data_IF_335608694024
#
_entry.id   IF_335608694024
#
_cell.length_a   1.000
_cell.length_b   1.000
_cell.length_c   1.000
_cell.angle_alpha   90.00
_cell.angle_beta   90.00
_cell.angle_gamma   90.00
#
_symmetry.space_group_name_H-M   'P 1'
#
loop_
_entity.id
_entity.type
_entity.pdbx_description
1 polymer ?
#
# COMPACT_ATOMS: atom_id res chain seq x y z
N UNK A 1 1.87 -16.52 24.07
CA UNK A 1 1.44 -16.69 22.98
C UNK A 1 2.84 -16.10 21.80
N UNK A 2 3.21 -16.91 21.19
CA UNK A 2 3.53 -16.59 20.03
C UNK A 2 3.43 -15.34 19.14
N UNK A 3 4.60 -14.71 18.90
CA UNK A 3 4.57 -12.79 18.38
C UNK A 3 4.74 -13.31 16.88
N UNK A 4 4.16 -12.61 16.28
CA UNK A 4 4.07 -12.27 14.45
C UNK A 4 4.72 -11.58 14.37
N UNK A 5 5.64 -11.61 13.46
CA UNK A 5 6.13 -10.14 12.67
C UNK A 5 5.09 -8.73 12.21
N UNK A 6 5.24 -7.45 12.95
CA UNK A 6 4.42 -6.73 12.34
C UNK A 6 4.74 -6.34 11.00
N UNK A 7 3.69 -6.33 10.30
CA UNK A 7 3.19 -5.88 8.82
C UNK A 7 3.98 -4.44 8.67
N UNK A 8 4.62 -3.83 7.92
CA UNK A 8 5.23 -2.77 7.54
C UNK A 8 4.95 -2.04 6.53
N UNK A 9 4.25 -0.53 5.86
CA UNK A 9 3.83 -0.52 4.84
C UNK A 9 4.89 1.09 4.40
N UNK A 10 5.33 0.96 3.53
CA UNK A 10 6.02 2.36 3.12
C UNK A 10 5.31 2.77 1.65
N UNK A 11 4.92 4.13 2.90
CA UNK A 11 3.83 5.00 1.75
C UNK A 11 4.88 6.75 1.22
N UNK A 12 4.27 6.77 0.82
CA UNK A 12 5.08 8.31 0.43
C UNK A 12 4.67 8.90 -1.19
N UNK A 13 5.07 9.93 -1.41
CA UNK A 13 4.43 10.41 -3.13
C UNK A 13 5.51 9.90 -4.14
N UNK A 14 5.26 9.63 -5.47
CA UNK A 14 5.69 9.04 -6.38
C UNK A 14 7.24 9.49 -6.11
N UNK A 15 8.58 9.05 -6.62
CA UNK A 15 9.98 9.61 -6.37
C UNK A 15 10.31 9.93 -5.79
N UNK A 16 9.70 9.19 -4.28
CA UNK A 16 10.85 9.64 -2.54
C UNK A 16 11.29 9.14 -2.46
N UNK A 17 11.26 7.76 -3.50
CA UNK A 17 12.43 6.48 -3.12
C UNK A 17 12.00 5.38 -2.18
N UNK A 18 10.67 5.22 -2.52
CA UNK A 18 10.39 4.40 -1.09
C UNK A 18 10.87 3.02 -1.70
N UNK A 19 10.97 1.96 -2.99
CA UNK A 19 11.81 1.32 -3.33
C UNK A 19 13.65 1.37 -3.39
N UNK A 20 13.90 1.91 -3.68
CA UNK A 20 15.32 2.43 -3.27
C UNK A 20 15.80 2.30 -1.99
N UNK A 21 14.80 3.10 -1.03
CA UNK A 21 14.94 2.85 0.82
C UNK A 21 14.99 1.06 0.86
N UNK A 22 14.32 0.06 0.58
CA UNK A 22 13.84 -1.11 0.71
C UNK A 22 14.92 -1.67 -0.09
N UNK A 23 15.62 -1.40 -1.34
CA UNK A 23 17.07 -2.16 -1.94
C UNK A 23 17.76 -1.73 -1.27
N UNK A 24 18.00 -0.17 -0.91
CA UNK A 24 19.57 -0.20 0.07
C UNK A 24 19.44 -1.31 1.66
N UNK A 25 18.59 -1.46 2.29
CA UNK A 25 18.03 -2.44 3.17
C UNK A 25 18.57 -4.06 2.66
N UNK A 26 17.93 -4.51 1.66
CA UNK A 26 18.08 -5.98 0.82
C UNK A 26 19.26 -5.98 0.40
N UNK A 27 20.20 -4.43 0.31
CA UNK A 27 21.37 -4.64 -0.72
C UNK A 27 21.15 -5.38 -2.05
N UNK A 28 19.74 -4.43 -2.56
CA UNK A 28 19.19 -5.50 -4.12
C UNK A 28 19.26 -4.14 -4.75
N UNK A 29 18.63 -5.14 -6.17
CA UNK A 29 18.48 -3.43 -7.07
C UNK A 29 17.26 -3.80 -8.07
N UNK A 30 15.96 -4.00 -7.08
CA UNK A 30 14.71 -4.02 -7.74
C UNK A 30 14.39 -2.84 -8.73
N UNK A 31 14.64 -1.89 -7.82
CA UNK A 31 14.05 -0.26 -8.59
C UNK A 31 14.89 -0.34 -9.88
N UNK A 32 15.68 -0.74 -10.10
CA UNK A 32 16.66 -0.47 -11.13
C UNK A 32 16.13 -1.43 -12.52
N UNK A 33 15.36 -2.32 -12.13
CA UNK A 33 14.77 -3.19 -13.34
C UNK A 33 13.09 -2.78 -13.39
N UNK A 34 12.52 -1.88 -12.55
CA UNK A 34 11.32 -1.67 -12.76
C UNK A 34 11.16 -0.65 -13.95
N UNK A 35 10.09 -0.32 -14.90
CA UNK A 35 10.02 0.12 -15.80
C UNK A 35 10.26 1.44 -15.89
N UNK A 36 11.12 2.76 -16.11
CA UNK A 36 10.85 4.11 -15.76
C UNK A 36 11.05 4.39 -14.00
N UNK A 37 11.82 3.34 -13.63
CA UNK A 37 12.54 3.01 -12.02
C UNK A 37 11.24 3.63 -10.92
N UNK A 38 9.82 3.14 -11.25
CA UNK A 38 8.68 3.22 -10.85
C UNK A 38 7.93 1.79 -10.43
N UNK A 39 7.71 2.00 -8.74
CA UNK A 39 6.98 0.65 -8.52
C UNK A 39 5.51 0.51 -9.01
N UNK A 40 5.10 -0.55 -9.68
CA UNK A 40 3.96 -0.41 -10.75
C UNK A 40 3.45 -1.91 -10.29
N UNK A 41 3.88 -2.79 -9.62
CA UNK A 41 2.85 -3.74 -8.60
C UNK A 41 3.48 -3.60 -6.99
N UNK A 42 3.23 -4.24 -6.22
CA UNK A 42 2.84 -4.37 -4.47
C UNK A 42 3.69 -5.23 -4.72
N UNK A 43 4.66 -5.24 -3.58
CA UNK A 43 5.98 -6.46 -2.86
C UNK A 43 5.60 -6.61 -2.02
N UNK A 44 6.22 -7.56 -1.23
CA UNK A 44 6.33 -8.01 0.05
C UNK A 44 7.47 -8.77 0.29
N UNK A 45 8.32 -8.43 0.99
CA UNK A 45 9.48 -8.92 1.61
C UNK A 45 9.68 -9.24 3.24
N UNK A 46 10.60 -10.28 3.71
CA UNK A 46 10.48 -10.68 5.01
C UNK A 46 11.93 -10.48 5.23
N UNK A 47 11.99 -9.79 6.04
CA UNK A 47 13.43 -8.63 7.11
C UNK A 47 13.42 -9.76 8.22
N UNK A 48 14.65 -10.74 8.44
CA UNK A 48 14.56 -11.34 9.48
C UNK A 48 15.11 -10.36 10.62
N UNK A 49 14.96 -10.54 11.97
CA UNK A 49 15.39 -9.65 12.95
C UNK A 49 17.15 -9.83 13.01
N UNK A 50 17.88 -11.00 12.81
CA UNK A 50 19.40 -11.06 12.89
C UNK A 50 19.57 -10.22 11.47
N UNK A 51 19.30 -9.91 10.72
CA UNK A 51 19.46 -9.33 9.48
C UNK A 51 19.17 -7.15 9.92
N UNK A 52 18.06 -7.29 11.03
CA UNK A 52 18.03 -6.23 10.95
C UNK A 52 18.88 -5.11 12.30
N UNK A 53 19.36 -6.57 13.09
CA UNK A 53 20.50 -6.02 14.32
C UNK A 53 22.24 -5.86 13.40
N UNK A 54 22.37 -6.78 12.19
CA UNK A 54 23.49 -6.09 11.74
C UNK A 54 23.45 -5.18 10.78
N UNK A 55 22.57 -4.87 10.11
CA UNK A 55 22.56 -3.25 10.02
C UNK A 55 21.91 -2.18 10.86
N UNK A 56 21.44 -2.46 11.98
CA UNK A 56 21.35 -1.45 13.32
C UNK A 56 22.57 -1.32 13.89
N UNK A 57 23.38 -2.40 14.06
CA UNK A 57 24.86 -2.63 14.90
C UNK A 57 24.96 -1.87 15.68
N UNK A 58 25.58 -0.93 16.25
CA UNK A 58 25.77 -0.36 17.50
C UNK A 58 23.92 -0.18 18.47
N UNK A 59 23.51 0.82 17.41
CA UNK A 59 22.53 1.08 17.84
C UNK A 59 21.48 0.22 18.44
N UNK A 60 21.28 -1.30 18.32
CA UNK A 60 20.75 -2.26 18.69
C UNK A 60 21.59 -3.28 19.64
N UNK A 61 22.89 -3.01 19.48
CA UNK A 61 23.78 -3.80 20.22
C UNK A 61 23.58 -4.40 21.85
N UNK A 62 23.64 -3.79 22.66
CA UNK A 62 23.26 -3.65 23.80
C UNK A 62 22.04 -4.68 24.36
N UNK A 63 20.61 -4.56 23.62
CA UNK A 63 19.68 -4.90 23.75
C UNK A 63 19.24 -6.08 23.00
N UNK A 64 19.62 -6.73 22.13
CA UNK A 64 19.59 -7.97 21.58
C UNK A 64 19.01 -8.77 22.14
N UNK A 65 19.02 -9.44 22.96
CA UNK A 65 18.40 -10.25 23.66
C UNK A 65 16.54 -9.72 24.35
N UNK A 66 16.43 -8.70 24.16
CA UNK A 66 15.29 -7.41 24.58
C UNK A 66 13.94 -7.71 23.54
N UNK A 67 14.81 -8.05 21.98
CA UNK A 67 13.85 -8.46 21.05
C UNK A 67 12.82 -9.80 20.99
N UNK A 68 11.32 -9.91 20.77
CA UNK A 68 10.84 -11.01 20.32
C UNK A 68 10.28 -11.15 19.54
N UNK A 69 10.19 -9.76 18.80
CA UNK A 69 9.95 -9.64 16.91
C UNK A 69 10.45 -10.81 16.58
N UNK A 70 10.22 -11.51 14.97
CA UNK A 70 10.69 -12.33 14.28
C UNK A 70 11.36 -11.65 13.50
N UNK A 71 11.28 -10.83 13.03
CA UNK A 71 11.54 -9.80 12.01
C UNK A 71 10.56 -8.40 11.59
N UNK A 72 10.51 -8.02 10.50
CA UNK A 72 9.89 -6.99 10.38
C UNK A 72 8.85 -7.92 8.51
N UNK A 73 7.72 -8.05 8.07
CA UNK A 73 7.21 -8.15 6.94
C UNK A 73 7.05 -6.87 6.07
N UNK A 74 7.77 -6.33 5.38
CA UNK A 74 7.58 -4.93 4.42
C UNK A 74 7.28 -5.25 3.29
N UNK A 75 5.94 -4.18 3.15
CA UNK A 75 5.19 -3.94 2.21
C UNK A 75 5.47 -2.99 1.24
N UNK A 76 6.29 -3.18 0.14
CA UNK A 76 6.55 -2.44 -1.02
C UNK A 76 5.14 -1.85 -1.74
N UNK A 77 4.73 -0.77 -1.95
CA UNK A 77 3.40 -0.19 -2.29
C UNK A 77 3.77 0.54 -3.71
N UNK A 78 2.96 0.27 -4.79
CA UNK A 78 2.72 1.99 -5.75
C UNK A 78 1.95 2.79 -5.19
N UNK A 79 2.59 3.43 -4.43
CA UNK A 79 2.09 5.02 -3.84
C UNK A 79 0.98 4.64 -3.27
N UNK A 80 -0.04 4.90 -3.17
CA UNK A 80 -1.25 5.04 -2.41
C UNK A 80 -1.83 3.40 -2.60
N UNK A 81 -1.87 2.63 -3.62
CA UNK A 81 -3.06 2.00 -4.29
C UNK A 81 -3.03 0.66 -3.09
N UNK A 82 -1.91 0.34 -3.02
CA UNK A 82 -1.97 -0.55 -1.90
C UNK A 82 -2.36 -1.16 -0.62
N UNK A 83 -2.27 0.49 -0.23
CA UNK A 83 -2.81 1.11 1.37
C UNK A 83 -4.46 1.03 1.45
N UNK A 84 -4.71 0.81 -0.07
CA UNK A 84 -6.01 0.71 -0.22
C UNK A 84 -6.51 -0.52 0.07
N UNK A 85 -5.83 -1.50 -0.56
CA UNK A 85 -5.81 -2.74 -0.99
C UNK A 85 -5.58 -3.52 -0.01
N UNK A 86 -4.91 -2.99 1.29
CA UNK A 86 -4.39 -3.64 2.51
C UNK A 86 -5.87 -3.08 3.99
N UNK A 87 -6.63 -2.55 3.04
CA UNK A 87 -7.84 -2.41 4.07
C UNK A 87 -8.24 -3.24 5.61
N UNK A 88 -8.70 -3.04 5.91
CA UNK A 88 -9.55 -3.44 7.25
C UNK A 88 -10.92 -3.86 6.80
N UNK A 89 -10.73 -5.58 6.77
CA UNK A 89 -11.50 -6.38 6.63
C UNK A 89 -11.08 -7.38 7.69
N UNK A 90 -11.27 -7.56 9.26
CA UNK A 90 -11.26 -8.14 10.50
C UNK A 90 -9.74 -8.02 11.00
N UNK A 91 -8.82 -7.01 11.21
CA UNK A 91 -7.76 -7.09 11.35
C UNK A 91 -6.75 -5.95 10.59
N UNK A 92 -6.41 -4.82 11.09
CA UNK A 92 -5.42 -3.94 9.80
C UNK A 92 -4.31 -5.17 9.45
N UNK A 93 -4.51 -4.95 8.18
CA UNK A 93 -2.98 -5.39 7.55
C UNK A 93 -2.30 -4.63 7.42
N UNK A 94 -1.72 -3.17 8.08
CA UNK A 94 -0.38 -2.63 8.41
C UNK A 94 -0.37 -2.54 9.86
N UNK A 95 0.48 -2.87 10.59
CA UNK A 95 0.45 -2.55 12.23
C UNK A 95 1.62 -1.09 12.23
N UNK A 96 1.97 -0.85 11.27
CA UNK A 96 3.00 -0.16 11.46
C UNK A 96 3.54 0.83 9.99
N UNK A 97 3.14 2.22 9.56
CA UNK A 97 3.99 2.45 8.67
C UNK A 97 5.42 3.97 8.32
N UNK A 98 6.03 3.55 7.33
CA UNK A 98 7.00 4.38 7.66
C UNK A 98 6.52 5.58 6.37
N UNK A 99 5.97 6.77 6.38
CA UNK A 99 5.94 7.67 5.76
C UNK A 99 7.55 8.10 5.11
N UNK A 100 7.51 7.94 3.39
CA UNK A 100 8.45 8.78 2.68
C UNK A 100 8.25 10.33 2.26
N UNK A 101 9.14 11.29 3.01
CA UNK A 101 8.83 12.56 2.35
C UNK A 101 10.30 12.87 2.10
N UNK A 102 10.71 14.05 0.56
CA UNK A 102 11.65 13.98 0.17
C UNK A 102 11.92 15.37 0.98
N UNK A 103 13.41 15.91 1.69
CA UNK A 103 13.79 16.72 2.49
C UNK A 103 13.82 18.08 1.68
N UNK A 104 13.85 18.17 0.02
CA UNK A 104 14.00 19.93 -0.58
C UNK A 104 12.03 19.88 -0.77
N UNK A 105 11.83 18.53 -0.69
CA UNK A 105 10.07 18.99 -1.39
C UNK A 105 8.81 19.32 -0.65
N UNK A 106 9.30 18.03 0.33
CA UNK A 106 8.25 18.14 1.48
C UNK A 106 7.58 17.46 1.32
N UNK A 107 5.93 18.07 1.62
CA UNK A 107 4.71 17.39 1.57
C UNK A 107 4.34 17.35 0.14
N UNK A 108 3.90 16.09 -0.76
CA UNK A 108 3.62 16.84 -2.39
C UNK A 108 1.70 15.90 -2.25
N UNK A 109 1.32 15.59 -3.30
CA UNK A 109 -0.48 15.11 -3.30
C UNK A 109 -0.48 14.05 -2.64
N UNK A 110 0.21 13.07 -2.85
CA UNK A 110 0.08 11.75 -2.76
C UNK A 110 0.59 11.58 -0.72
N UNK A 111 1.49 12.48 -0.32
CA UNK A 111 1.66 12.22 0.87
C UNK A 111 1.14 12.85 1.90
N UNK A 112 0.12 13.67 1.49
CA UNK A 112 -0.82 14.35 2.30
C UNK A 112 -1.96 13.09 2.32
N UNK A 113 -2.07 12.57 1.39
CA UNK A 113 -3.20 11.68 0.63
C UNK A 113 -2.83 10.04 2.00
N UNK A 114 -1.56 9.98 1.97
CA UNK A 114 -1.13 8.75 2.85
C UNK A 114 -1.41 9.36 4.49
N UNK A 115 -0.71 10.36 4.87
CA UNK A 115 -1.23 11.11 5.93
C UNK A 115 -2.60 11.06 6.43
N UNK A 116 -3.97 11.27 5.43
CA UNK A 116 -5.22 10.89 5.80
C UNK A 116 -5.58 9.87 5.77
N UNK A 117 -5.30 8.80 5.31
CA UNK A 117 -5.42 7.10 5.63
C UNK A 117 -4.23 6.98 6.77
N UNK A 118 -3.78 7.10 6.98
CA UNK A 118 -3.31 6.81 8.34
C UNK A 118 -3.98 7.22 9.36
N UNK A 119 -4.52 8.74 9.12
CA UNK A 119 -5.14 9.64 10.57
C UNK A 119 -6.79 8.42 10.66
N UNK A 120 -7.24 8.22 9.19
CA UNK A 120 -8.27 7.83 9.43
C UNK A 120 -8.53 6.35 9.79
N UNK A 121 -7.29 5.59 9.89
CA UNK A 121 -7.61 4.13 9.86
C UNK A 121 -6.51 4.14 11.69
N UNK A 122 -5.81 5.42 11.81
CA UNK A 122 -5.48 5.40 13.16
C UNK A 122 -3.75 4.27 13.38
N UNK A 123 -3.56 4.58 12.28
CA UNK A 123 -2.25 3.27 11.78
C UNK A 123 -1.07 4.08 12.44
N UNK A 124 -0.30 3.64 13.55
CA UNK A 124 0.85 4.14 13.93
C UNK A 124 2.34 4.50 12.80
N UNK A 125 2.59 5.41 12.85
CA UNK A 125 4.13 5.58 11.87
C UNK A 125 5.18 7.06 11.80
N UNK A 126 6.34 6.06 11.74
CA UNK A 126 7.29 7.03 11.65
C UNK A 126 7.91 7.95 10.19
N UNK A 127 8.43 9.19 9.94
CA UNK A 127 8.40 9.44 8.77
C UNK A 127 10.03 9.55 8.21
N UNK A 128 10.29 8.72 7.37
CA UNK A 128 11.56 8.59 6.86
C UNK A 128 11.88 10.23 5.88
N UNK A 129 12.25 11.04 6.06
CA UNK A 129 12.76 12.29 5.63
C UNK A 129 13.92 12.38 4.79
N UNK A 130 13.92 11.60 3.21
CA UNK A 130 14.87 11.12 2.96
C UNK A 130 15.55 11.99 1.63
N UNK A 131 16.48 11.31 0.71
CA UNK A 131 17.46 12.53 -0.05
C UNK A 131 18.12 13.33 0.45
N UNK A 132 18.59 13.38 1.84
CA UNK A 132 19.63 14.23 2.93
C UNK A 132 20.91 14.25 1.83
N UNK A 133 21.17 13.27 1.07
CA UNK A 133 22.04 13.40 -0.30
C UNK A 133 22.42 14.59 -1.11
N UNK A 134 21.03 14.88 -1.30
CA UNK A 134 20.23 15.95 -2.01
C UNK A 134 20.95 17.52 -1.43
N UNK A 135 20.83 17.83 -0.50
CA UNK A 135 21.38 19.06 -0.02
C UNK A 135 22.67 19.61 -0.45
N UNK A 136 22.64 20.79 -0.69
CA UNK A 136 23.72 21.62 -1.17
C UNK A 136 25.09 21.47 -0.29
N UNK A 137 26.09 21.10 -0.67
CA UNK A 137 27.38 20.75 -0.01
C UNK A 137 27.53 19.98 1.20
N UNK A 138 26.07 18.95 0.93
CA UNK A 138 26.25 17.46 2.30
C UNK A 138 27.11 16.91 1.44
N UNK A 139 28.15 16.27 2.64
CA UNK A 139 29.17 15.41 1.88
C UNK A 139 28.53 14.21 3.24
N UNK A 140 28.45 12.95 2.11
CA UNK A 140 27.72 11.80 2.92
C UNK A 140 29.11 10.70 3.64
N UNK A 141 28.63 10.56 5.14
CA UNK A 141 29.46 9.49 5.97
C UNK A 141 28.43 8.19 6.24
N UNK A 142 28.28 7.07 4.79
CA UNK A 142 28.04 5.91 5.25
C UNK A 142 28.51 5.15 5.97
N UNK A 143 29.60 5.41 6.44
CA UNK A 143 30.07 4.24 7.90
C UNK A 143 29.77 4.82 8.75
N UNK A 144 29.61 6.09 9.09
CA UNK A 144 29.15 6.52 10.30
C UNK A 144 27.41 6.62 10.98
N UNK A 145 27.42 6.84 12.05
CA UNK A 145 25.99 6.82 12.71
C UNK A 145 25.68 8.39 12.13
N UNK A 146 24.28 8.53 11.78
CA UNK A 146 24.00 9.39 11.32
C UNK A 146 24.13 11.24 12.06
N UNK A 147 23.86 10.75 13.49
CA UNK A 147 24.08 12.17 14.43
C UNK A 147 25.66 12.24 13.76
N UNK A 148 26.56 11.77 14.04
CA UNK A 148 28.06 12.25 13.91
C UNK A 148 28.35 12.74 12.38
N UNK A 149 27.64 11.83 11.32
CA UNK A 149 27.82 12.52 10.27
C UNK A 149 28.04 13.94 9.68
N UNK A 150 25.67 14.25 10.36
CA UNK A 150 25.22 15.25 10.56
C UNK A 150 26.54 16.66 11.54
N UNK A 151 26.88 15.97 12.63
CA UNK A 151 27.86 16.62 13.69
C UNK A 151 28.90 17.08 13.04
N UNK A 152 29.82 16.55 11.51
CA UNK A 152 30.80 16.49 10.78
C UNK A 152 30.63 17.70 9.62
N UNK A 153 28.87 17.68 9.72
CA UNK A 153 28.95 19.01 8.41
C UNK A 153 29.09 20.35 8.99
N UNK A 154 29.17 20.93 7.54
CA UNK A 154 29.21 22.48 8.25
C UNK A 154 28.43 22.95 8.83
N UNK A 155 28.10 24.14 9.38
CA UNK A 155 27.18 24.57 10.35
C UNK A 155 26.08 25.40 9.52
N UNK A 156 26.34 25.93 8.41
CA UNK A 156 25.39 26.45 7.15
C UNK A 156 24.89 25.18 6.90
N UNK A 157 25.34 23.78 6.53
CA UNK A 157 24.23 22.87 5.76
C UNK A 157 23.75 21.70 7.08
N UNK A 158 24.11 22.49 8.25
CA UNK A 158 23.31 21.69 9.41
C UNK A 158 22.10 23.04 9.60
N UNK A 159 22.37 23.95 9.56
CA UNK A 159 21.18 25.13 9.74
C UNK A 159 19.96 24.36 8.50
N UNK A 160 20.33 24.53 7.12
CA UNK A 160 19.73 23.96 6.08
C UNK A 160 18.91 22.76 6.11
N UNK A 161 19.49 21.87 6.66
CA UNK A 161 18.84 20.56 6.79
C UNK A 161 17.61 20.89 7.90
N UNK A 162 18.13 21.49 9.33
CA UNK A 162 16.63 21.93 10.41
C UNK A 162 15.81 22.56 9.67
N UNK A 163 15.81 23.87 9.15
CA UNK A 163 14.97 24.38 8.30
C UNK A 163 14.02 23.66 7.79
N UNK A 164 14.30 22.46 6.89
CA UNK A 164 13.64 22.19 6.21
C UNK A 164 12.92 20.89 6.48
N UNK A 165 13.76 20.50 8.04
CA UNK A 165 13.04 19.91 9.62
C UNK A 165 11.84 20.63 9.70
N UNK A 166 11.99 21.97 10.01
CA UNK A 166 11.09 22.93 10.85
C UNK A 166 9.71 22.90 9.83
N UNK A 167 9.90 23.17 8.70
CA UNK A 167 9.38 23.32 7.59
C UNK A 167 8.22 22.23 7.42
N UNK A 168 8.64 20.99 7.51
CA UNK A 168 7.86 19.25 7.82
C UNK A 168 7.44 19.38 9.13
N UNK A 169 7.69 19.77 10.09
CA UNK A 169 7.25 19.72 11.21
C UNK A 169 5.54 20.59 10.93
N UNK A 170 6.25 22.03 10.84
CA UNK A 170 4.97 23.02 10.44
C UNK A 170 3.94 22.12 9.74
N UNK A 171 3.87 21.76 8.69
CA UNK A 171 2.86 20.84 7.92
C UNK A 171 2.40 19.49 8.74
N UNK A 172 3.14 18.69 9.22
CA UNK A 172 2.76 17.71 10.28
C UNK A 172 1.82 18.16 11.45
N UNK A 173 2.03 19.73 12.09
CA UNK A 173 1.07 20.45 12.83
C UNK A 173 -0.15 20.67 12.31
N UNK A 174 -0.12 21.36 10.96
CA UNK A 174 -0.93 22.06 10.66
C UNK A 174 -2.31 21.02 10.53
N UNK A 175 -1.77 19.70 10.22
CA UNK A 175 -2.73 18.72 10.11
C UNK A 175 -3.27 17.82 11.64
N UNK A 176 -2.66 18.62 12.43
CA UNK A 176 -2.80 17.75 14.06
C UNK A 176 -2.03 16.67 14.73
N UNK A 177 -0.89 16.70 14.00
CA UNK A 177 -0.01 15.93 14.35
C UNK A 177 1.64 16.49 15.53
N UNK A 178 1.71 16.09 16.00
CA UNK A 178 3.13 16.48 16.87
C UNK A 178 4.04 15.48 16.15
N UNK A 179 5.07 16.09 15.59
CA UNK A 179 6.28 15.67 15.16
C UNK A 179 7.80 16.26 15.50
N UNK A 180 8.76 15.43 15.78
CA UNK A 180 9.72 15.91 16.35
C UNK A 180 11.15 14.97 15.63
N UNK A 181 12.30 15.22 15.36
CA UNK A 181 13.67 14.83 14.95
C UNK A 181 13.36 13.39 15.76
N UNK A 182 13.84 12.46 15.47
CA UNK A 182 13.90 11.28 16.57
C UNK A 182 15.03 11.03 17.39
N UNK A 183 16.19 11.96 17.68
CA UNK A 183 16.83 12.03 18.37
C UNK A 183 16.40 13.22 19.54
N UNK A 184 15.48 13.81 19.03
CA UNK A 184 14.86 14.59 20.57
C UNK A 184 13.72 14.24 20.60
N UNK A 185 13.23 12.94 20.60
CA UNK A 185 11.68 12.88 21.06
C UNK A 185 11.54 11.96 22.54
N UNK A 186 11.22 12.55 23.60
CA UNK A 186 11.46 11.91 24.62
C UNK A 186 10.08 11.33 24.77
N UNK A 187 8.93 11.15 24.43
CA UNK A 187 7.93 9.96 24.43
C UNK A 187 7.31 9.89 22.97
N UNK A 188 7.75 8.87 22.04
CA UNK A 188 7.38 7.95 21.35
C UNK A 188 5.37 8.19 20.83
N UNK A 189 5.14 8.00 22.34
CA UNK A 189 3.99 8.10 21.71
C UNK A 189 2.71 9.03 21.57
N UNK A 190 3.42 10.60 21.66
CA UNK A 190 2.69 11.97 21.40
C UNK A 190 3.25 12.48 20.21
N UNK A 191 4.50 12.00 19.65
CA UNK A 191 5.02 12.81 18.71
C UNK A 191 5.37 11.53 17.55
N UNK A 192 5.05 12.03 16.43
CA UNK A 192 5.91 11.44 15.32
C UNK A 192 7.38 11.61 14.86
N UNK A 193 7.98 10.27 14.96
CA UNK A 193 9.43 10.80 14.68
C UNK A 193 9.85 10.51 13.25
N UNK A 194 10.75 11.84 12.74
CA UNK A 194 11.15 11.99 11.96
C UNK A 194 12.63 11.84 11.95
N UNK A 195 12.67 10.97 11.02
CA UNK A 195 14.36 10.64 10.67
C UNK A 195 15.24 10.62 9.04
N UNK A 196 16.07 11.46 9.58
CA UNK A 196 16.74 12.06 8.24
C UNK A 196 17.44 10.60 7.26
N UNK A 197 17.05 10.50 5.93
CA UNK A 197 17.86 9.10 5.35
C UNK A 197 18.44 10.00 4.07
N UNK A 198 19.02 8.94 3.94
CA UNK A 198 19.45 8.64 2.64
C UNK A 198 19.41 7.59 1.92
N UNK A 199 18.36 7.09 1.19
CA UNK A 199 18.29 5.52 0.47
C UNK A 199 19.40 5.45 -0.77
N UNK A 200 19.91 6.31 -1.13
CA UNK A 200 21.35 6.29 -2.08
C UNK A 200 22.50 5.71 -1.65
N UNK A 201 22.50 6.33 -0.67
CA UNK A 201 24.22 6.27 0.59
C UNK A 201 23.92 5.41 1.28
N UNK A 202 22.68 5.28 2.19
CA UNK A 202 22.41 4.18 3.40
C UNK A 202 22.39 5.09 4.51
N UNK A 203 22.62 6.65 4.48
CA UNK A 203 22.62 7.12 5.61
C UNK A 203 21.56 6.79 6.32
N UNK A 204 21.12 6.79 7.76
CA UNK A 204 19.80 7.39 8.32
C UNK A 204 19.21 5.95 8.55
N UNK A 205 19.93 5.20 7.34
CA UNK A 205 19.10 3.71 7.73
C UNK A 205 19.09 2.71 9.23
N UNK A 206 20.28 2.55 9.55
CA UNK A 206 20.52 2.07 10.87
C UNK A 206 19.50 2.41 12.13
N UNK A 207 19.39 3.70 11.71
CA UNK A 207 18.33 4.73 13.04
C UNK A 207 17.14 4.59 12.53
N UNK A 208 16.69 4.85 11.47
CA UNK A 208 15.49 4.49 10.80
C UNK A 208 14.48 3.19 11.29
N UNK A 209 15.36 2.14 11.15
CA UNK A 209 15.06 0.65 11.60
C UNK A 209 15.08 0.65 12.58
N UNK A 210 15.95 1.23 13.93
CA UNK A 210 16.18 0.75 15.37
C UNK A 210 14.89 1.70 15.97
N UNK A 211 14.19 2.89 15.31
CA UNK A 211 13.52 3.68 15.97
C UNK A 211 12.26 2.84 15.28
N UNK A 212 12.14 1.90 14.13
CA UNK A 212 11.00 1.47 13.82
C UNK A 212 10.80 -0.35 14.58
N UNK A 213 12.03 -0.85 14.91
CA UNK A 213 12.01 -2.23 15.68
C UNK A 213 11.17 -1.54 16.94
N UNK A 214 11.88 -0.66 17.63
CA UNK A 214 11.76 -0.10 18.63
C UNK A 214 10.80 0.53 19.14
N UNK A 215 10.04 0.78 18.07
CA UNK A 215 8.67 1.39 18.52
C UNK A 215 7.81 -0.42 18.38
N UNK A 216 7.69 -0.82 17.20
CA UNK A 216 7.06 -2.02 17.11
C UNK A 216 6.96 -3.04 18.46
N UNK A 217 7.85 -3.12 19.61
CA UNK A 217 8.25 -3.38 20.32
C UNK A 217 7.78 -3.37 21.60
N UNK A 218 7.80 -2.09 21.32
CA UNK A 218 7.51 -1.47 22.37
C UNK A 218 5.48 -1.77 22.64
N UNK A 219 5.06 -1.03 21.73
CA UNK A 219 3.57 -0.30 21.53
C UNK A 219 3.07 -1.55 21.01
N UNK A 220 2.87 -2.48 19.36
CA UNK A 220 2.68 -3.01 19.14
C UNK A 220 2.75 -4.75 19.81
N UNK A 221 3.50 -5.09 20.58
CA UNK A 221 3.73 -6.25 21.06
C UNK A 221 2.23 -7.19 21.18
N UNK A 222 1.41 -6.68 21.93
CA UNK A 222 0.37 -6.67 22.03
C UNK A 222 -1.24 -6.77 21.36
N UNK A 223 -0.69 -6.41 20.25
CA UNK A 223 -1.71 -6.87 19.27
C UNK A 223 -1.15 -7.77 18.11
N UNK A 224 0.56 -8.22 18.09
CA UNK A 224 0.85 -8.89 17.24
C UNK A 224 0.76 -10.46 17.46
N UNK A 225 0.02 -10.90 18.69
CA UNK A 225 -0.26 -12.64 18.93
C UNK A 225 -1.16 -12.63 17.93
N UNK A 226 -0.72 -14.55 17.68
CA UNK A 226 -1.16 -15.20 16.36
C UNK A 226 -1.91 -15.98 17.27
N UNK A 227 -3.35 -16.40 16.53
CA UNK A 227 -4.23 -17.28 16.86
C UNK A 227 -4.07 -18.30 15.98
N UNK A 228 -3.52 -19.75 16.40
CA UNK A 228 -3.93 -20.63 16.04
C UNK A 228 -4.93 -21.55 15.93
N UNK A 229 -5.83 -20.46 14.78
CA UNK A 229 -6.71 -20.50 13.96
C UNK A 229 -6.48 -20.39 12.13
N UNK A 230 -7.58 -20.96 11.82
CA UNK A 230 -7.62 -20.70 10.21
C UNK A 230 -7.15 -19.37 9.57
N UNK A 231 -6.41 -19.21 8.70
CA UNK A 231 -5.48 -18.19 7.92
C UNK A 231 -6.62 -17.10 7.50
N UNK A 232 -6.27 -16.23 7.80
CA UNK A 232 -6.74 -15.02 6.72
C UNK A 232 -6.01 -14.34 6.09
N UNK A 233 -6.35 -13.38 5.36
CA UNK A 233 -5.33 -12.48 4.22
C UNK A 233 -6.05 -11.96 3.28
N UNK A 234 -5.36 -11.52 2.54
CA UNK A 234 -5.57 -10.37 1.66
C UNK A 234 -5.05 -10.61 0.04
N UNK A 235 -5.63 -10.54 -0.99
CA UNK A 235 -4.78 -11.11 -2.38
C UNK A 235 -4.18 -9.80 -2.45
N UNK A 236 -2.83 -9.26 -2.92
CA UNK A 236 -2.22 -8.54 -3.23
C UNK A 236 -2.35 -8.21 -4.98
N UNK A 237 -1.93 -9.57 -5.95
CA UNK A 237 -1.41 -9.42 -6.92
C UNK A 237 -2.38 -11.07 -7.51
N UNK A 238 -3.29 -10.80 -8.71
CA UNK A 238 -2.78 -12.06 -9.19
C UNK A 238 -2.35 -12.21 -10.56
N UNK A 239 -1.97 -13.21 -10.87
CA UNK A 239 -0.78 -13.29 -11.63
C UNK A 239 -0.61 -14.84 -12.85
N UNK A 240 -0.44 -14.83 -13.81
CA UNK A 240 -0.44 -16.02 -14.62
C UNK A 240 1.42 -16.09 -14.63
N UNK A 241 2.02 -17.65 -14.51
CA UNK A 241 3.05 -17.93 -14.11
C UNK A 241 3.60 -19.16 -14.80
N UNK A 242 4.44 -19.00 -15.76
CA UNK A 242 4.63 -20.44 -16.42
C UNK A 242 4.92 -21.77 -15.65
N UNK A 243 4.32 -22.90 -15.54
CA UNK A 243 4.45 -24.03 -15.02
C UNK A 243 3.53 -24.04 -13.91
N UNK A 244 3.04 -22.93 -13.36
CA UNK A 244 1.89 -22.96 -12.27
C UNK A 244 0.94 -22.78 -12.28
N UNK A 245 0.56 -22.16 -13.74
CA UNK A 245 -0.79 -21.68 -14.31
C UNK A 245 -0.65 -20.33 -13.46
N UNK A 246 -2.44 -19.68 -13.25
CA UNK A 246 -3.10 -18.54 -12.35
C UNK A 246 -2.04 -18.75 -11.00
N UNK A 247 -1.68 -17.79 -10.65
CA UNK A 247 -1.36 -17.55 -9.06
C UNK A 247 -1.60 -16.75 -7.77
N UNK A 248 -2.04 -16.56 -7.03
CA UNK A 248 -2.22 -15.26 -6.57
C UNK A 248 -1.01 -14.96 -5.55
N UNK A 249 -0.80 -13.74 -5.61
CA UNK A 249 0.26 -13.11 -4.33
C UNK A 249 -0.51 -12.63 -3.20
N UNK A 250 -0.49 -12.82 -2.05
CA UNK A 250 -1.38 -12.77 -0.99
C UNK A 250 -0.55 -12.51 0.52
N UNK A 251 -1.01 -11.61 1.62
CA UNK A 251 -0.74 -12.01 2.43
C UNK A 251 -1.87 -11.93 3.83
N UNK A 252 -0.53 -13.25 4.41
CA UNK A 252 -1.58 -14.08 5.45
C UNK A 252 -1.40 -13.16 7.00
N UNK A 253 -2.70 -12.34 7.08
CA UNK A 253 -2.12 -11.81 8.68
C UNK A 253 -2.36 -12.02 9.51
N UNK A 254 -3.46 -12.99 9.96
CA UNK A 254 -3.56 -14.00 10.98
C UNK A 254 -3.44 -15.65 10.79
N UNK A 255 -3.77 -16.33 11.87
CA UNK A 255 -3.78 -17.97 11.31
C UNK A 255 -3.02 -18.67 10.67
N UNK A 256 -3.31 -19.43 10.18
CA UNK A 256 -2.29 -20.49 9.40
C UNK A 256 -3.02 -20.66 7.89
N UNK A 257 -1.85 -20.82 6.88
CA UNK A 257 -2.81 -21.28 5.90
C UNK A 257 -1.55 -22.74 5.18
N UNK A 258 -2.16 -24.03 5.17
CA UNK A 258 -1.52 -25.19 4.85
C UNK A 258 -1.92 -25.52 3.46
N UNK A 259 -1.38 -26.36 2.48
CA UNK A 259 -1.33 -26.98 1.37
C UNK A 259 -2.10 -28.05 1.89
N UNK A 260 -2.87 -27.99 0.74
CA UNK A 260 -4.13 -28.62 0.64
C UNK A 260 -5.42 -28.24 1.45
N UNK A 261 -5.24 -27.19 2.31
CA UNK A 261 -6.47 -26.34 3.17
C UNK A 261 -7.52 -25.87 1.68
N UNK A 262 -9.00 -25.47 2.22
CA UNK A 262 -9.69 -25.03 1.18
C UNK A 262 -9.35 -23.35 1.44
N UNK A 263 -9.51 -22.65 0.41
CA UNK A 263 -9.80 -20.74 0.47
C UNK A 263 -10.63 -20.90 0.14
N UNK A 264 -11.28 -19.86 0.67
CA UNK A 264 -12.49 -18.91 -0.26
C UNK A 264 -11.68 -17.35 -0.57
N UNK A 265 -12.20 -17.07 -1.56
CA UNK A 265 -11.10 -15.61 -2.47
C UNK A 265 -12.26 -14.90 -3.18
N UNK A 266 -11.95 -13.68 -3.09
CA UNK A 266 -13.19 -13.01 -3.54
C UNK A 266 -13.36 -12.94 -5.15
N UNK A 267 -13.70 -12.83 -5.77
CA UNK A 267 -13.93 -12.75 -7.58
C UNK A 267 -14.28 -11.86 -7.79
N UNK A 268 -14.25 -11.63 -9.04
CA UNK A 268 -14.95 -10.39 -9.75
C UNK A 268 -16.64 -10.65 -9.86
N UNK A 269 -17.28 -11.90 -10.26
CA UNK A 269 -18.73 -11.98 -10.62
C UNK A 269 -19.11 -12.89 -9.37
N UNK A 270 -18.12 -13.57 -8.81
CA UNK A 270 -18.52 -14.04 -7.95
C UNK A 270 -17.13 -14.83 -6.92
N UNK A 271 -17.66 -15.16 -5.30
CA UNK A 271 -16.18 -15.96 -4.90
C UNK A 271 -15.83 -17.27 -4.79
N UNK A 272 -14.35 -17.10 -5.23
CA UNK A 272 -14.07 -18.67 -5.34
C UNK A 272 -13.59 -19.30 -4.10
N UNK A 273 -14.09 -20.46 -4.24
CA UNK A 273 -13.94 -21.68 -3.20
C UNK A 273 -12.60 -22.63 -3.72
N UNK A 274 -11.68 -22.60 -3.28
CA UNK A 274 -10.52 -23.60 -4.20
C UNK A 274 -9.57 -24.61 -3.49
N UNK A 275 -8.79 -25.42 -3.50
CA UNK A 275 -7.97 -26.16 -2.68
C UNK A 275 -6.61 -25.81 -3.16
N UNK A 276 -6.30 -25.26 -2.20
CA UNK A 276 -4.72 -25.32 -2.25
C UNK A 276 -3.53 -26.05 -2.83
N UNK A 277 -2.86 -25.67 -3.74
CA UNK A 277 -2.13 -27.29 -4.31
C UNK A 277 -0.91 -26.53 -4.10
N UNK A 278 -0.22 -25.20 -4.12
CA UNK A 278 0.94 -25.05 -3.31
C UNK A 278 1.05 -23.79 -2.58
N UNK A 279 1.79 -23.81 -1.36
CA UNK A 279 2.22 -22.44 -0.54
C UNK A 279 3.55 -21.88 -0.86
N UNK A 280 3.88 -21.17 -1.55
CA UNK A 280 5.54 -20.54 -2.35
C UNK A 280 5.86 -19.76 -1.58
N UNK A 281 7.00 -19.38 -0.82
CA UNK A 281 7.99 -18.41 0.40
C UNK A 281 8.53 -17.52 -0.78
N UNK A 282 8.69 -16.64 -0.97
CA UNK A 282 9.88 -15.67 -0.98
C UNK A 282 11.27 -16.06 -0.13
N UNK A 283 12.17 -16.23 -0.40
CA UNK A 283 13.40 -16.16 0.36
C UNK A 283 13.65 -14.96 1.66
N UNK A 284 14.00 -14.97 3.11
CA UNK A 284 14.49 -13.98 3.44
C UNK A 284 15.06 -12.67 2.60
N UNK A 285 14.99 -11.37 2.36
CA UNK A 285 14.84 -10.46 2.01
C UNK A 285 15.00 -10.70 0.36
N UNK A 286 14.67 -11.63 -0.09
CA UNK A 286 13.56 -11.78 -1.47
C UNK A 286 12.36 -10.79 -1.32
N UNK A 287 11.98 -10.50 -2.48
CA UNK A 287 10.97 -9.69 -3.21
C UNK A 287 10.11 -11.45 -3.73
N UNK A 288 8.53 -10.98 -3.25
CA UNK A 288 7.80 -11.93 -4.02
C UNK A 288 7.65 -11.54 -5.46
N UNK A 289 8.02 -10.35 -6.30
CA UNK A 289 7.79 -9.86 -7.50
C UNK A 289 8.55 -10.07 -8.48
N UNK A 290 10.02 -10.53 -7.88
CA UNK A 290 10.98 -11.46 -8.41
C UNK A 290 11.30 -12.70 -8.92
N UNK A 291 11.13 -12.16 -10.48
CA UNK A 291 10.72 -13.72 -11.12
C UNK A 291 12.26 -13.92 -11.16
N UNK A 292 13.09 -14.19 -10.65
CA UNK A 292 14.35 -14.69 -10.56
C UNK A 292 14.83 -15.68 -8.86
N UNK A 293 13.60 -15.20 -8.15
CA UNK A 293 13.79 -15.30 -6.62
C UNK A 293 13.31 -16.97 -6.76
N UNK A 294 13.67 -17.34 -6.30
CA UNK A 294 13.52 -19.38 -5.75
C UNK A 294 12.77 -19.09 -4.78
N UNK A 295 11.60 -19.31 -4.98
CA UNK A 295 10.45 -19.45 -3.94
C UNK A 295 10.73 -20.84 -3.00
N UNK A 296 10.78 -21.08 -2.20
CA UNK A 296 10.46 -22.38 -1.60
C UNK A 296 9.24 -23.09 -1.23
N UNK A 297 8.99 -24.07 -1.59
CA UNK A 297 7.35 -24.62 -1.38
C UNK A 297 7.30 -24.96 -0.13
N UNK A 298 6.86 -24.96 0.60
CA UNK A 298 6.30 -24.91 2.32
C UNK A 298 4.93 -25.41 2.26
N UNK A 299 4.31 -26.45 3.41
CA UNK A 299 3.46 -27.31 3.91
C UNK A 299 2.90 -26.46 4.50
N UNK A 300 3.14 -25.32 5.16
CA UNK A 300 2.62 -24.37 6.27
C UNK A 300 2.89 -22.94 6.34
N UNK A 301 2.24 -21.99 6.28
CA UNK A 301 2.58 -20.24 6.47
C UNK A 301 2.02 -20.21 8.07
N UNK A 302 2.10 -19.37 8.65
CA UNK A 302 1.75 -18.75 9.82
C UNK A 302 1.80 -16.94 9.32
N UNK A 303 0.63 -16.50 9.64
CA UNK A 303 0.94 -14.91 10.12
C UNK A 303 1.92 -14.45 10.53
N UNK A 304 2.35 -13.07 10.19
CA UNK A 304 2.59 -12.76 8.91
C UNK A 304 3.51 -13.06 7.86
N UNK A 305 2.15 -13.33 6.82
CA UNK A 305 3.46 -13.62 5.66
C UNK A 305 3.34 -13.43 4.47
N UNK A 306 3.75 -12.94 3.87
CA UNK A 306 3.85 -12.91 1.93
C UNK A 306 3.46 -14.48 1.52
N UNK A 307 2.88 -14.67 0.65
CA UNK A 307 2.92 -15.79 0.56
C UNK A 307 2.66 -15.61 -0.96
N UNK A 308 2.72 -16.60 -2.02
CA UNK A 308 2.07 -17.17 -3.42
C UNK A 308 1.56 -18.32 -3.36
N UNK A 309 0.09 -18.51 -3.71
CA UNK A 309 -0.73 -19.52 -3.80
C UNK A 309 -1.20 -20.01 -5.38
N UNK A 310 -0.84 -21.18 -5.42
CA UNK A 310 -1.22 -21.75 -6.51
C UNK A 310 -2.53 -22.59 -6.38
N UNK A 311 -3.48 -22.47 -7.03
CA UNK A 311 -5.00 -23.43 -6.85
C UNK A 311 -5.50 -22.90 -8.35
N UNK A 312 -6.43 -24.37 -8.54
CA UNK A 312 -7.65 -23.56 -9.29
C UNK A 312 -8.63 -22.62 -9.21
N UNK A 313 -8.77 -22.27 -10.44
CA UNK A 313 -9.93 -20.84 -10.77
C UNK A 313 -9.52 -19.71 -9.88
N UNK A 314 -8.01 -19.42 -10.10
CA UNK A 314 -7.73 -18.68 -9.74
C UNK A 314 -8.12 -17.07 -10.54
N UNK A 315 -8.05 -17.47 -11.75
CA UNK A 315 -8.25 -16.15 -12.81
C UNK A 315 -9.02 -15.46 -12.97
N UNK A 316 -9.94 -15.38 -12.35
CA UNK A 316 -11.25 -14.86 -11.72
C UNK A 316 -10.91 -13.90 -10.05
N UNK A 317 -10.06 -14.25 -9.57
CA UNK A 317 -9.62 -13.48 -8.38
C UNK A 317 -9.53 -12.28 -8.49
N UNK A 318 -9.77 -11.27 -7.49
CA UNK A 318 -9.57 -9.64 -7.58
C UNK A 318 -8.44 -9.46 -6.18
N UNK A 319 -7.59 -8.37 -7.11
CA UNK A 319 -6.99 -7.77 -6.03
C UNK A 319 -7.32 -6.72 -5.04
N UNK A 320 -6.68 -6.79 -4.09
CA UNK A 320 -7.35 -6.27 -2.86
C UNK A 320 -8.93 -7.03 -2.00
N UNK A 321 -8.65 -8.43 -2.82
CA UNK A 321 -10.10 -9.24 -2.00
C UNK A 321 -9.57 -10.25 -1.11
N UNK A 322 -10.69 -10.03 0.01
CA UNK A 322 -10.19 -11.04 1.18
C UNK A 322 -10.28 -12.46 0.69
N UNK A 323 -9.11 -13.04 1.65
CA UNK A 323 -8.62 -14.69 1.52
C UNK A 323 -9.10 -14.94 3.29
N UNK A 324 -9.65 -16.38 3.03
CA UNK A 324 -10.06 -16.78 4.23
C UNK A 324 -10.03 -18.17 4.01
N UNK A 325 -9.03 -18.66 4.99
CA UNK A 325 -9.28 -20.75 5.07
C UNK A 325 -10.43 -21.05 5.76
N UNK A 326 -10.98 -21.98 5.16
CA UNK A 326 -12.55 -22.83 5.51
C UNK A 326 -11.71 -23.69 6.68
N UNK A 327 -12.13 -23.36 7.72
CA UNK A 327 -11.80 -24.68 8.57
C UNK A 327 -12.20 -25.94 8.29
N UNK A 328 -13.77 -26.27 8.13
CA UNK A 328 -14.62 -27.64 7.42
C UNK A 328 -15.13 -27.55 6.78
N UNK A 329 -15.01 -28.25 5.54
CA UNK A 329 -15.80 -28.06 3.99
C UNK A 329 -17.41 -27.69 4.44
N UNK A 330 -17.69 -27.68 5.40
CA UNK A 330 -19.28 -28.01 5.92
C UNK A 330 -19.48 -26.28 5.88
N UNK A 331 -18.35 -25.55 6.24
CA UNK A 331 -18.35 -24.30 6.72
C UNK A 331 -18.36 -23.13 5.00
N UNK A 332 -17.77 -24.28 4.00
CA UNK A 332 -17.58 -23.45 2.47
C UNK A 332 -18.43 -22.18 2.23
N UNK A 333 -19.82 -23.05 2.66
CA UNK A 333 -20.77 -21.85 2.09
C UNK A 333 -20.91 -20.51 2.76
N UNK A 334 -20.93 -20.89 4.14
CA UNK A 334 -20.99 -19.62 4.88
C UNK A 334 -19.45 -18.89 4.72
N UNK A 335 -18.39 -19.56 4.49
CA UNK A 335 -17.71 -17.92 4.08
C UNK A 335 -17.67 -17.48 2.23
N UNK A 336 -18.21 -18.14 1.64
CA UNK A 336 -18.60 -17.91 -0.06
C UNK A 336 -19.55 -16.67 0.36
N UNK A 337 -20.33 -16.57 1.53
CA UNK A 337 -21.43 -15.82 1.71
C UNK A 337 -20.77 -14.24 1.86
N UNK A 338 -19.73 -14.54 3.49
CA UNK A 338 -19.32 -13.98 4.05
C UNK A 338 -18.56 -13.06 3.31
N UNK A 339 -17.82 -13.81 2.06
CA UNK A 339 -16.87 -13.27 1.55
C UNK A 339 -17.37 -12.12 0.17
N UNK A 340 -18.68 -12.68 -0.77
CA UNK A 340 -19.88 -11.96 -1.31
C UNK A 340 -20.21 -10.53 -0.99
N UNK A 341 -20.31 -10.87 0.46
CA UNK A 341 -20.77 -9.47 1.31
C UNK A 341 -20.04 -8.33 1.32
N UNK A 342 -19.05 -8.92 2.18
CA UNK A 342 -17.82 -7.89 1.96
C UNK A 342 -17.25 -7.57 0.63
N UNK A 343 -17.18 -8.14 -0.79
CA UNK A 343 -16.91 -7.74 -2.18
C UNK A 343 -18.17 -6.63 -2.58
N UNK A 344 -19.47 -7.18 -2.38
CA UNK A 344 -20.52 -6.31 -2.48
C UNK A 344 -20.36 -4.67 -2.16
N UNK A 345 -20.45 -5.02 -1.21
CA UNK A 345 -20.42 -3.83 0.15
C UNK A 345 -19.32 -3.03 -0.39
N UNK A 346 -18.30 -3.06 -1.36
CA UNK A 346 -17.80 -2.12 -1.66
C UNK A 346 -18.34 -1.40 -3.04
N UNK A 347 -18.57 -2.96 -4.10
CA UNK A 347 -19.14 -2.29 -4.80
C UNK A 347 -20.58 -1.45 -4.72
N UNK A 348 -21.25 -0.91 -3.93
CA UNK A 348 -22.65 -0.62 -3.80
C UNK A 348 -21.86 1.24 -3.99
N UNK A 349 -22.57 1.57 -5.06
CA UNK A 349 -23.35 2.91 -4.53
C UNK A 349 -24.09 3.43 -5.97
N UNK A 350 -25.14 3.58 -5.94
CA UNK A 350 -26.47 3.56 -6.87
C UNK A 350 -27.09 4.85 -6.31
N UNK A 351 -26.28 5.57 -7.11
CA UNK A 351 -27.36 6.86 -7.37
C UNK A 351 -27.90 7.09 -8.68
N UNK A 352 -28.98 7.45 -9.05
CA UNK A 352 -29.75 7.50 -10.14
C UNK A 352 -28.86 8.23 -10.94
N UNK A 353 -28.61 9.38 -10.55
CA UNK A 353 -28.11 10.19 -11.37
C UNK A 353 -26.47 10.15 -10.61
N UNK A 354 -25.75 9.47 -11.35
CA UNK A 354 -23.96 9.74 -10.91
C UNK A 354 -22.93 9.26 -11.70
N UNK A 355 -21.34 9.50 -11.47
CA UNK A 355 -20.76 9.10 -12.25
C UNK A 355 -20.55 7.72 -12.79
N UNK A 356 -20.13 7.19 -13.66
CA UNK A 356 -19.54 5.41 -13.92
C UNK A 356 -17.83 5.04 -13.39
N UNK A 357 -17.75 4.62 -12.53
CA UNK A 357 -16.61 4.72 -11.66
C UNK A 357 -15.57 3.11 -12.21
N UNK A 358 -14.78 2.73 -12.50
CA UNK A 358 -14.06 1.78 -13.25
C UNK A 358 -12.66 1.76 -12.77
N UNK A 359 -12.16 0.40 -12.23
CA UNK A 359 -10.99 0.90 -11.29
C UNK A 359 -10.29 -0.72 -11.52
N UNK A 360 -9.22 -0.82 -11.27
CA UNK A 360 -8.33 -2.09 -11.58
C UNK A 360 -8.62 -3.11 -10.46
N UNK A 361 -8.74 -2.47 -8.97
CA UNK A 361 -8.42 -3.31 -7.53
C UNK A 361 -9.90 -3.02 -6.91
N UNK A 362 -10.17 -3.49 -5.89
CA UNK A 362 -11.50 -3.16 -4.68
C UNK A 362 -10.86 -2.16 -3.63
N UNK A 363 -9.45 -2.34 -3.56
CA UNK A 363 -9.07 -1.14 -2.74
C UNK A 363 -9.22 0.32 -3.40
N UNK A 364 -8.81 0.77 -4.64
CA UNK A 364 -8.70 1.73 -5.67
C UNK A 364 -10.60 1.98 -5.76
N UNK A 365 -11.50 1.22 -6.22
CA UNK A 365 -12.78 1.61 -5.93
C UNK A 365 -13.21 2.23 -4.63
N UNK A 366 -12.51 1.41 -3.73
CA UNK A 366 -13.09 2.15 -2.31
C UNK A 366 -12.66 3.69 -2.18
N UNK A 367 -11.69 3.63 -2.19
CA UNK A 367 -10.92 4.75 -1.83
C UNK A 367 -11.27 6.41 -2.85
N UNK A 368 -11.59 5.58 -4.39
CA UNK A 368 -12.08 6.94 -4.66
C UNK A 368 -13.75 7.32 -4.90
N UNK A 369 -14.67 5.76 -4.49
CA UNK A 369 -15.72 5.94 -4.29
C UNK A 369 -15.62 7.21 -2.84
N UNK A 370 -14.70 6.81 -1.77
CA UNK A 370 -14.77 7.97 -0.56
C UNK A 370 -14.69 8.96 -0.74
N UNK A 371 -13.57 9.26 -1.48
CA UNK A 371 -13.52 10.85 -2.38
C UNK A 371 -14.53 11.34 -2.85
N UNK A 372 -15.53 10.80 -3.79
CA UNK A 372 -16.18 11.27 -4.04
C UNK A 372 -17.61 11.39 -3.40
N UNK A 373 -17.72 10.64 -2.71
CA UNK A 373 -18.43 11.07 -1.78
C UNK A 373 -18.48 12.16 -1.11
N UNK A 374 -16.92 12.57 -0.19
CA UNK A 374 -16.84 13.69 0.42
C UNK A 374 -16.59 15.25 -0.17
N UNK A 375 -17.06 14.72 -1.78
CA UNK A 375 -17.38 16.08 -3.04
C UNK A 375 -18.38 16.31 -3.12
N UNK A 376 -19.29 15.42 -2.49
CA UNK A 376 -20.81 15.28 -2.96
C UNK A 376 -20.93 15.19 -4.18
N UNK A 377 -19.93 13.94 -4.68
CA UNK A 377 -20.41 13.56 -6.49
C UNK A 377 -20.73 12.24 -6.21
N UNK A 378 -22.52 11.96 -7.01
CA UNK A 378 -23.12 10.83 -7.02
C UNK A 378 -22.11 9.50 -7.48
N UNK A 379 -22.18 8.75 -7.17
CA UNK A 379 -22.05 7.33 -8.12
C UNK A 379 -22.99 6.33 -8.71
N UNK A 380 -23.07 6.31 -9.50
CA UNK A 380 -24.18 5.48 -10.78
C UNK A 380 -23.78 4.07 -10.63
N UNK A 381 -22.84 4.05 -11.04
CA UNK A 381 -22.21 2.65 -11.29
C UNK A 381 -20.58 2.27 -10.68
N UNK A 382 -20.28 1.55 -9.58
CA UNK A 382 -19.14 1.35 -9.08
C UNK A 382 -18.26 -0.07 -9.31
N UNK A 383 -17.48 -0.64 -10.46
CA UNK A 383 -17.16 -1.91 -10.60
C UNK A 383 -15.73 -1.84 -11.52
N UNK A 384 -15.42 -3.27 -10.82
CA UNK A 384 -13.44 -3.35 -11.29
C UNK A 384 -13.51 -3.73 -12.81
N UNK A 385 -12.53 -3.81 -13.44
CA UNK A 385 -12.23 -4.53 -14.40
C UNK A 385 -11.99 -3.15 -15.53
N UNK A 386 -11.44 -3.47 -16.78
CA UNK A 386 -11.34 -3.00 -18.15
C UNK A 386 -12.87 -1.84 -18.25
N UNK A 387 -13.14 -0.47 -18.61
CA UNK A 387 -14.16 -0.09 -19.40
C UNK A 387 -14.72 -0.80 -20.66
N UNK A 388 -16.01 -1.14 -20.41
CA UNK A 388 -16.88 -1.96 -21.68
C UNK A 388 -17.82 -0.99 -22.32
N UNK A 389 -18.56 -1.50 -23.23
CA UNK A 389 -19.53 -0.58 -23.56
C UNK A 389 -20.72 -0.83 -22.73
N UNK A 390 -21.12 -1.51 -22.09
CA UNK A 390 -22.16 -1.22 -20.96
C UNK A 390 -21.79 -0.02 -19.86
N UNK A 391 -20.82 0.26 -19.87
CA UNK A 391 -20.43 1.03 -18.78
C UNK A 391 -20.52 2.95 -19.65
N UNK A 392 -19.81 2.58 -21.28
CA UNK A 392 -20.79 4.01 -21.39
C UNK A 392 -22.04 4.14 -21.76
N UNK A 393 -22.85 2.95 -22.33
CA UNK A 393 -24.59 3.02 -21.80
C UNK A 393 -24.89 3.07 -20.57
N UNK A 394 -24.63 3.30 -19.88
CA UNK A 394 -25.14 3.39 -18.26
C UNK A 394 -24.64 4.78 -18.15
N UNK A 395 -23.42 5.45 -18.48
CA UNK A 395 -22.66 7.08 -18.33
C UNK A 395 -23.89 7.95 -19.17
N UNK A 396 -24.28 7.29 -20.29
CA UNK A 396 -24.86 7.98 -21.59
C UNK A 396 -26.39 8.32 -20.76
N UNK A 397 -27.49 7.12 -20.24
CA UNK A 397 -28.41 7.01 -19.68
C UNK A 397 -28.50 8.48 -18.46
N UNK A 398 -27.59 8.53 -17.81
CA UNK A 398 -26.95 9.71 -16.86
C UNK A 398 -27.22 11.03 -17.77
N UNK A 399 -26.02 10.74 -18.18
CA UNK A 399 -25.77 12.22 -19.37
C UNK A 399 -27.06 13.11 -19.69
N UNK A 400 -28.17 12.26 -20.02
CA UNK A 400 -29.37 12.87 -20.95
C UNK A 400 -30.23 13.62 -19.64
N UNK A 401 -30.29 12.98 -18.55
CA UNK A 401 -30.61 13.81 -17.23
C UNK A 401 -29.90 14.35 -16.60
N UNK A 402 -28.78 14.31 -16.31
CA UNK A 402 -27.19 15.40 -15.74
C UNK A 402 -26.19 15.14 -16.31
N UNK A 403 -26.22 16.17 -17.54
CA UNK A 403 -25.02 15.94 -18.34
C UNK A 403 -23.28 16.22 -17.73
N UNK A 404 -23.34 16.72 -16.43
CA UNK A 404 -21.93 16.50 -15.54
C UNK A 404 -21.84 15.35 -15.33
N UNK A 405 -22.65 14.53 -14.90
CA UNK A 405 -22.45 13.11 -14.08
C UNK A 405 -22.59 12.29 -15.19
N UNK A 406 -22.91 12.42 -16.40
CA UNK A 406 -22.80 11.35 -17.49
C UNK A 406 -21.34 11.13 -17.87
N UNK A 407 -20.59 10.65 -17.07
CA UNK A 407 -18.86 10.05 -17.64
C UNK A 407 -18.49 8.93 -17.05
N UNK A 408 -17.65 8.90 -17.48
CA UNK A 408 -16.24 7.46 -16.86
C UNK A 408 -15.48 8.02 -16.49
N UNK A 409 -14.91 7.98 -15.30
CA UNK A 409 -13.89 7.72 -14.51
C UNK A 409 -13.18 6.30 -14.44
N UNK A 410 -12.03 6.65 -14.92
CA UNK A 410 -12.10 5.05 -15.46
C UNK A 410 -10.00 5.31 -15.10
N UNK A 411 -10.19 4.29 -13.63
CA UNK A 411 -8.56 4.62 -12.86
C UNK A 411 -7.61 3.54 -12.80
N UNK A 412 -6.31 3.67 -13.72
CA UNK A 412 -5.38 2.46 -14.02
C UNK A 412 -6.23 1.17 -14.92
N UNK A 413 -6.81 1.17 -15.50
CA UNK A 413 -7.56 0.50 -16.50
C UNK A 413 -7.35 0.94 -18.06
N UNK A 414 -7.91 0.30 -18.89
CA UNK A 414 -7.91 0.13 -19.95
C UNK A 414 -9.22 0.36 -20.46
N UNK A 415 -9.62 0.99 -21.93
CA UNK A 415 -11.02 1.54 -22.38
C UNK A 415 -11.12 0.27 -23.75
N UNK A 416 -11.93 -0.47 -23.42
CA UNK A 416 -12.17 -1.55 -24.67
C UNK A 416 -12.73 -1.18 -25.96
N UNK A 417 -11.70 -1.25 -27.10
CA UNK A 417 -12.41 -0.72 -28.57
C UNK A 417 -13.32 -0.56 -28.86
N UNK A 418 -14.48 -1.56 -28.49
CA UNK A 418 -16.36 -1.38 -28.70
C UNK A 418 -16.56 -0.35 -27.45
N UNK A 419 -16.10 -0.03 -26.65
CA UNK A 419 -16.63 0.69 -25.30
C UNK A 419 -15.81 2.34 -25.90
N UNK A 420 -14.74 2.54 -26.95
CA UNK A 420 -14.07 3.70 -26.98
C UNK A 420 -15.24 3.76 -28.59
N UNK A 421 -15.10 3.62 -29.25
CA UNK A 421 -16.12 3.59 -30.04
C UNK A 421 -17.67 4.11 -29.81
N UNK A 422 -18.38 3.21 -29.03
CA UNK A 422 -19.69 3.74 -28.27
C UNK A 422 -19.36 5.12 -27.92
N UNK A 423 -18.11 5.34 -26.65
CA UNK A 423 -17.76 6.39 -26.14
C UNK A 423 -18.17 7.94 -27.25
N UNK A 424 -17.58 7.85 -27.97
CA UNK A 424 -17.47 8.72 -28.98
C UNK A 424 -18.52 8.95 -30.09
N UNK A 425 -19.36 7.87 -30.53
CA UNK A 425 -21.06 7.99 -30.75
C UNK A 425 -21.73 8.63 -29.73
N UNK A 426 -22.11 8.28 -28.68
CA UNK A 426 -22.33 9.25 -27.75
C UNK A 426 -22.27 10.19 -27.07
N UNK A 427 -20.96 10.48 -27.47
CA UNK A 427 -20.18 12.17 -27.23
C UNK A 427 -20.23 11.63 -25.29
N UNK A 428 -19.93 10.21 -24.97
CA UNK A 428 -19.40 10.67 -23.28
C UNK A 428 -17.94 11.07 -23.23
N UNK A 429 -17.83 11.13 -22.18
CA UNK A 429 -16.46 11.66 -21.65
C UNK A 429 -15.66 10.96 -20.98
N UNK A 430 -14.58 9.98 -20.79
CA UNK A 430 -14.01 8.96 -20.25
C UNK A 430 -12.53 10.17 -19.42
N UNK A 431 -12.57 10.24 -18.63
CA UNK A 431 -11.06 10.35 -17.49
C UNK A 431 -10.44 9.13 -17.40
N UNK A 432 -9.51 8.98 -17.32
CA UNK A 432 -8.36 8.01 -17.49
C UNK A 432 -6.65 8.81 -17.07
N UNK A 433 -6.73 7.42 -15.74
CA UNK A 433 -4.98 8.32 -15.26
C UNK A 433 -4.61 7.28 -14.16
N UNK A 434 -3.55 6.71 -13.82
CA UNK A 434 -3.42 6.22 -12.73
C UNK A 434 -3.21 6.68 -11.61
N UNK A 435 -3.02 8.36 -11.51
CA UNK A 435 -3.16 8.75 -9.70
C UNK A 435 -4.11 9.16 -9.46
N UNK A 436 -4.97 8.65 -8.53
CA UNK A 436 -6.37 9.49 -8.02
C UNK A 436 -6.52 10.46 -8.08
N UNK A 437 -5.44 11.54 -7.37
CA UNK A 437 -6.11 12.70 -7.49
C UNK A 437 -6.15 13.58 -8.66
N UNK A 438 -5.38 13.06 -9.06
CA UNK A 438 -5.39 14.01 -11.07
C UNK A 438 -6.97 13.57 -11.78
N UNK A 439 -7.13 12.17 -11.62
CA UNK A 439 -8.57 11.58 -12.15
C UNK A 439 -9.55 12.67 -11.81
N UNK A 440 -9.87 13.06 -10.09
CA UNK A 440 -10.77 13.69 -9.39
C UNK A 440 -10.31 15.18 -10.13
N UNK A 441 -9.53 15.57 -9.69
CA UNK A 441 -8.96 17.02 -9.73
C UNK A 441 -8.93 17.25 -11.32
N UNK A 442 -8.95 16.89 -12.29
CA UNK A 442 -9.08 16.91 -14.03
C UNK A 442 -10.96 16.87 -13.62
N UNK A 443 -11.74 15.69 -13.28
CA UNK A 443 -12.95 15.93 -13.60
C UNK A 443 -13.94 17.10 -12.79
N UNK A 444 -13.40 17.12 -11.77
CA UNK A 444 -13.74 18.42 -11.02
C UNK A 444 -13.23 19.85 -11.40
N UNK A 445 -12.53 20.36 -12.15
CA UNK A 445 -11.88 21.34 -12.95
C UNK A 445 -13.20 21.45 -14.38
N UNK A 446 -12.99 20.28 -14.30
CA UNK A 446 -14.10 19.83 -15.94
C UNK A 446 -15.38 20.72 -15.55
N UNK A 447 -16.24 19.90 -14.52
CA UNK A 447 -17.34 19.91 -13.99
C UNK A 447 -17.16 21.69 -13.88
N UNK A 448 -16.50 21.88 -12.99
CA UNK A 448 -16.42 23.41 -12.71
C UNK A 448 -16.45 24.60 -14.41
N UNK A 449 -15.66 23.90 -15.07
CA UNK A 449 -15.58 24.67 -16.94
C UNK A 449 -16.58 24.86 -17.24
N UNK A 450 -17.72 23.54 -16.80
CA UNK A 450 -18.62 23.26 -17.79
C UNK A 450 -19.93 24.33 -16.82
N UNK A 451 -19.92 24.32 -15.75
CA UNK A 451 -20.93 25.01 -15.08
C UNK A 451 -21.23 26.48 -15.34
N UNK A 452 -19.78 27.07 -15.45
CA UNK A 452 -19.71 28.31 -15.86
C UNK A 452 -19.89 28.42 -17.22
N UNK A 453 -19.96 28.00 -18.02
CA UNK A 453 -20.35 27.74 -19.72
C UNK A 453 -21.27 28.19 -19.72
N UNK A 454 -22.26 27.44 -18.54
CA UNK A 454 -23.88 27.35 -18.65
C UNK A 454 -24.52 28.05 -17.68
N UNK A 455 -23.82 29.12 -16.90
CA UNK A 455 -24.36 30.25 -16.32
C UNK A 455 -24.35 31.67 -17.09
N UNK A 456 -23.42 31.67 -18.48
CA UNK A 456 -23.25 33.26 -19.69
C UNK A 456 -24.43 32.73 -20.69
#
# INVERSE_FOLDING_TARGET
MPIRQPIVCVLGHVDTGKTLLLDSIRKSSVQAREAGGITQHIGASFFPLETLIEICGPLLGKQKSRFKIPGLLVIDTPGHEAFANLRKRGGGAADIAILLVDVLKGFEAQTFESLDILKARKTPFLVAVNKIDRLPGWVSHPEQLLMESYESQNHYIQEDLDNHFYTIMGTFSANGFNAERFDKIKDFTRSVALVPVSAKTGEGIPELLSVLVGLTQQYLKDQLSVTDGPGKGSVLEVKEEAGLGTTVNAIIYDGILRKGDVIVVGGKEKPIATKVRAVLLPKPLDEIRDPRDRFSSVNSVSAASGVKIAAPYLETALAGAPLYVVPSEDQTREFLRQVSEEVEKVKIATDINGVVLKTDALGSLEAIAEILKREAIPIRLADIGDVSKRDIVEARIVKDYEPLFGVVLAFNVRVLQDAAEEAKNNRVRIFRHNIIYHLIDEFIDWITSERNLRTV
#
